data_IF_539340572267
#
_entry.id   IF_539340572267
#
_cell.length_a   1.000
_cell.length_b   1.000
_cell.length_c   1.000
_cell.angle_alpha   90.00
_cell.angle_beta   90.00
_cell.angle_gamma   90.00
#
_symmetry.space_group_name_H-M   'P 1'
#
loop_
_entity.id
_entity.type
_entity.pdbx_description
1 polymer ?
#
# COMPACT_ATOMS: atom_id res chain seq x y z
N UNK A 1 5.29 0.22 44.01
CA UNK A 1 4.66 -0.06 42.80
C UNK A 1 5.05 -0.63 42.01
N UNK A 2 4.83 -1.87 41.37
CA UNK A 2 4.76 -2.60 39.99
C UNK A 2 4.04 -1.95 38.86
N UNK A 3 4.74 -1.15 38.42
CA UNK A 3 4.18 -0.69 37.01
C UNK A 3 4.05 -1.96 35.98
N UNK A 4 2.16 -2.30 35.88
CA UNK A 4 2.56 -3.35 34.93
C UNK A 4 2.53 -3.16 33.67
N UNK A 5 3.78 -3.06 32.42
CA UNK A 5 3.25 -3.10 31.13
C UNK A 5 2.40 -3.33 30.49
N UNK A 6 1.44 -3.09 30.31
CA UNK A 6 0.64 -3.74 29.52
C UNK A 6 1.38 -3.33 28.14
N UNK A 7 2.11 -5.02 27.95
CA UNK A 7 2.06 -5.29 26.41
C UNK A 7 0.71 -4.96 25.39
N UNK A 8 0.75 -3.61 25.18
CA UNK A 8 -0.04 -3.36 23.74
C UNK A 8 0.42 -4.36 22.88
N UNK A 9 -0.25 -5.17 22.48
CA UNK A 9 -0.56 -5.99 20.91
C UNK A 9 -0.20 -5.39 19.92
N UNK A 10 0.68 -5.26 19.05
CA UNK A 10 0.65 -4.89 17.91
C UNK A 10 -0.03 -5.26 16.89
N UNK A 11 -0.58 -3.66 16.71
CA UNK A 11 -1.66 -4.12 14.98
C UNK A 11 -1.47 -5.01 14.50
N UNK A 12 -2.93 -5.40 13.77
CA UNK A 12 -2.46 -6.55 12.79
C UNK A 12 -2.54 -5.31 11.77
N UNK A 13 -1.87 -5.47 10.65
CA UNK A 13 -1.72 -5.21 9.21
C UNK A 13 -2.05 -6.03 8.11
N UNK A 14 -3.11 -4.89 7.33
CA UNK A 14 -3.21 -5.72 6.45
C UNK A 14 -2.30 -4.81 5.27
N UNK A 15 -1.91 -5.55 4.11
CA UNK A 15 -0.92 -4.63 2.84
C UNK A 15 -1.96 -4.78 1.96
N UNK A 16 -2.32 -3.80 1.20
CA UNK A 16 -3.58 -3.40 -0.27
C UNK A 16 -2.56 -3.01 -1.54
N UNK A 17 -2.69 -4.03 -2.42
CA UNK A 17 -2.23 -3.79 -3.65
C UNK A 17 -3.20 -3.78 -4.80
N UNK A 18 -2.81 -2.37 -5.86
CA UNK A 18 -4.15 -2.19 -6.83
C UNK A 18 -2.96 -2.50 -8.03
N UNK A 19 -3.44 -4.04 -8.91
CA UNK A 19 -2.60 -4.35 -10.11
C UNK A 19 -3.72 -4.32 -11.49
N UNK A 20 -2.88 -4.12 -12.37
CA UNK A 20 -3.43 -5.01 -14.05
C UNK A 20 -2.86 -5.73 -14.77
N UNK A 21 -3.54 -6.27 -15.62
CA UNK A 21 -3.18 -7.75 -16.61
C UNK A 21 -2.35 -7.88 -16.62
N UNK A 22 -1.27 -7.02 -17.06
CA UNK A 22 0.52 -6.97 -17.43
C UNK A 22 1.17 -7.23 -16.82
N UNK A 23 0.66 -7.12 -15.28
CA UNK A 23 1.70 -6.71 -14.54
C UNK A 23 1.95 -7.74 -13.41
N UNK A 24 1.76 -8.83 -14.05
CA UNK A 24 2.26 -10.05 -13.13
C UNK A 24 3.53 -9.72 -12.54
N UNK A 25 4.52 -9.60 -13.13
CA UNK A 25 6.08 -9.35 -13.23
C UNK A 25 6.26 -8.86 -12.32
N UNK A 26 5.73 -7.50 -12.09
CA UNK A 26 5.41 -6.41 -11.21
C UNK A 26 4.77 -6.96 -9.39
N UNK A 27 3.63 -7.77 -9.61
CA UNK A 27 3.28 -8.59 -8.67
C UNK A 27 4.11 -9.13 -7.81
N UNK A 28 4.87 -10.37 -8.86
CA UNK A 28 6.24 -10.91 -8.08
C UNK A 28 7.28 -10.45 -7.24
N UNK A 29 7.41 -9.35 -8.17
CA UNK A 29 8.62 -8.44 -7.84
C UNK A 29 8.17 -8.11 -6.42
N UNK A 30 7.07 -7.45 -6.03
CA UNK A 30 6.57 -6.98 -5.23
C UNK A 30 6.05 -7.93 -4.01
N UNK A 31 5.83 -9.88 -4.47
CA UNK A 31 5.54 -10.56 -3.22
C UNK A 31 7.39 -10.77 -2.18
N UNK A 32 8.40 -10.82 -2.96
CA UNK A 32 9.22 -10.83 -2.73
C UNK A 32 9.77 -9.49 -2.03
N UNK A 33 9.28 -8.21 -1.93
CA UNK A 33 9.98 -7.68 -1.01
C UNK A 33 8.69 -7.64 0.31
N UNK A 34 7.36 -8.04 0.23
CA UNK A 34 6.86 -8.37 1.16
C UNK A 34 7.12 -9.46 1.86
N UNK A 35 7.78 -10.53 1.65
CA UNK A 35 8.67 -11.17 2.11
C UNK A 35 9.69 -10.92 3.27
N UNK A 36 10.34 -9.51 3.08
CA UNK A 36 11.49 -8.93 3.78
C UNK A 36 11.40 -8.48 4.50
N UNK A 37 9.77 -8.19 4.81
CA UNK A 37 9.18 -7.23 5.77
C UNK A 37 9.50 -7.65 7.52
N UNK A 38 10.02 -6.57 8.39
CA UNK A 38 9.91 -7.08 9.39
C UNK A 38 8.80 -7.15 10.75
N UNK A 39 7.87 -6.29 9.96
CA UNK A 39 6.79 -6.30 10.57
C UNK A 39 6.39 -8.03 11.05
N UNK A 40 5.77 -7.96 12.25
CA UNK A 40 5.47 -9.59 12.44
C UNK A 40 4.39 -9.71 12.09
N UNK A 41 3.17 -8.77 12.85
CA UNK A 41 1.76 -8.85 12.85
C UNK A 41 0.92 -8.47 11.46
N UNK A 42 1.82 -8.96 10.59
CA UNK A 42 1.07 -9.15 8.99
C UNK A 42 -0.46 -10.16 9.02
N UNK A 43 -1.22 -9.98 8.67
CA UNK A 43 -2.17 -10.60 8.98
C UNK A 43 -2.95 -10.95 7.37
N UNK A 44 -2.50 -10.22 6.28
CA UNK A 44 -3.12 -10.54 4.87
C UNK A 44 -2.34 -9.46 4.31
N UNK A 45 -2.30 -9.75 2.77
CA UNK A 45 -2.01 -8.77 1.86
C UNK A 45 -3.83 -9.31 0.59
N UNK A 46 -4.09 -8.43 0.45
CA UNK A 46 -5.09 -7.69 -0.43
C UNK A 46 -4.52 -7.53 -1.81
N UNK A 47 -5.01 -7.89 -3.26
CA UNK A 47 -4.32 -7.77 -4.27
C UNK A 47 -5.75 -7.58 -4.98
N UNK A 48 -6.59 -6.23 -5.51
CA UNK A 48 -7.10 -6.44 -6.67
C UNK A 48 -6.78 -5.72 -8.03
N UNK A 49 -6.96 -6.69 -9.10
CA UNK A 49 -6.46 -6.24 -10.39
C UNK A 49 -7.78 -6.29 -10.71
N UNK A 50 -7.71 -5.02 -11.77
CA UNK A 50 -8.54 -4.37 -12.31
C UNK A 50 -8.36 -5.06 -13.91
N UNK A 51 -9.13 -5.08 -14.83
CA UNK A 51 -9.40 -5.82 -16.22
C UNK A 51 -10.89 -5.08 -16.86
N UNK A 52 -10.26 -4.64 -18.31
CA UNK A 52 -11.29 -3.93 -18.81
C UNK A 52 -12.51 -5.22 -19.30
N UNK A 53 -12.06 -7.03 -19.28
CA UNK A 53 -13.40 -7.64 -19.94
C UNK A 53 -12.80 -8.80 -18.92
N UNK A 54 -13.84 -9.49 -17.98
CA UNK A 54 -13.52 -11.08 -17.40
C UNK A 54 -12.58 -11.89 -17.87
N UNK A 55 -12.66 -12.11 -19.24
CA UNK A 55 -11.77 -13.24 -20.08
C UNK A 55 -10.25 -12.20 -20.00
N UNK A 56 -10.14 -11.16 -20.26
CA UNK A 56 -8.33 -10.68 -19.86
C UNK A 56 -7.86 -11.13 -18.69
N UNK A 57 -8.09 -11.34 -17.66
CA UNK A 57 -7.74 -11.58 -16.81
C UNK A 57 -7.73 -13.11 -16.26
N UNK A 58 -7.84 -13.83 -16.83
CA UNK A 58 -7.63 -15.06 -17.04
C UNK A 58 -6.21 -16.05 -16.67
N UNK A 59 -5.25 -15.36 -17.64
CA UNK A 59 -4.07 -15.69 -17.54
C UNK A 59 -3.05 -15.22 -16.34
N UNK A 60 -3.40 -13.76 -15.75
CA UNK A 60 -2.78 -13.41 -14.66
C UNK A 60 -3.51 -13.84 -13.20
N UNK A 61 -4.83 -14.06 -13.32
CA UNK A 61 -5.36 -15.03 -12.22
C UNK A 61 -4.90 -16.45 -12.09
N UNK A 62 -4.58 -17.19 -13.01
CA UNK A 62 -3.92 -18.70 -13.07
C UNK A 62 -2.67 -18.35 -12.06
N UNK A 63 -1.42 -17.02 -13.10
CA UNK A 63 -0.57 -16.80 -12.06
C UNK A 63 -0.38 -16.48 -10.76
N UNK A 64 -1.30 -15.73 -10.31
CA UNK A 64 -1.52 -15.39 -9.21
C UNK A 64 -1.79 -16.21 -7.79
N UNK A 65 -2.94 -17.36 -8.89
CA UNK A 65 -3.15 -18.29 -7.48
C UNK A 65 -2.30 -19.26 -7.82
N UNK A 66 -0.98 -19.48 -8.37
CA UNK A 66 -0.27 -20.21 -8.70
C UNK A 66 0.98 -20.06 -7.40
N UNK A 67 0.82 -18.28 -7.49
CA UNK A 67 2.07 -17.90 -6.54
C UNK A 67 1.47 -18.26 -5.55
N UNK A 68 -0.20 -17.92 -5.02
CA UNK A 68 -1.00 -18.21 -3.77
C UNK A 68 -0.58 -19.95 -3.12
N UNK A 69 -0.76 -20.02 -4.40
CA UNK A 69 -1.00 -21.97 -3.83
C UNK A 69 0.56 -22.03 -2.98
N UNK A 70 2.13 -21.63 -3.71
CA UNK A 70 3.56 -21.74 -3.39
C UNK A 70 3.97 -21.04 -2.82
N UNK A 71 3.31 -20.15 -1.71
CA UNK A 71 4.00 -18.82 -1.34
C UNK A 71 4.24 -19.25 0.32
N UNK A 72 5.59 -18.79 0.71
CA UNK A 72 6.00 -18.88 1.71
C UNK A 72 5.57 -17.73 2.68
N UNK A 73 4.51 -17.15 2.99
CA UNK A 73 4.34 -15.95 3.88
C UNK A 73 3.32 -16.43 5.24
N UNK A 74 3.19 -16.68 5.84
CA UNK A 74 3.11 -16.58 7.02
C UNK A 74 1.72 -15.76 7.57
N UNK A 75 1.12 -15.56 6.76
CA UNK A 75 -0.27 -14.89 6.36
C UNK A 75 -0.76 -14.96 5.12
N UNK A 76 -2.61 -14.62 5.35
CA UNK A 76 -3.30 -14.80 4.10
C UNK A 76 -2.55 -14.01 2.53
N UNK A 77 -2.99 -14.65 0.94
CA UNK A 77 -2.93 -13.53 0.02
C UNK A 77 -4.66 -13.98 -0.31
N UNK A 78 -5.22 -12.93 -0.20
CA UNK A 78 -6.30 -12.14 -1.14
C UNK A 78 -6.19 -11.81 -2.08
N UNK A 79 -6.62 -12.56 -3.42
CA UNK A 79 -6.90 -12.29 -4.34
C UNK A 79 -8.29 -11.46 -5.21
N UNK A 80 -8.55 -10.76 -5.86
CA UNK A 80 -9.67 -10.06 -5.97
C UNK A 80 -9.26 -9.77 -7.52
N UNK A 81 -10.74 -10.08 -8.73
CA UNK A 81 -10.07 -9.88 -10.39
C UNK A 81 -11.14 -8.63 -10.22
N UNK A 82 -11.76 -7.51 -10.34
CA UNK A 82 -12.52 -6.92 -10.87
C UNK A 82 -12.75 -6.15 -11.90
N UNK A 83 -13.82 -6.71 -12.81
CA UNK A 83 -14.32 -5.83 -13.96
C UNK A 83 -14.77 -4.28 -14.09
N UNK A 84 -13.35 -4.04 -14.17
CA UNK A 84 -13.17 -2.46 -13.76
C UNK A 84 -11.63 -1.82 -14.10
N UNK A 85 -11.47 -0.69 -14.53
CA UNK A 85 -10.04 0.02 -14.38
C UNK A 85 -9.89 1.21 -13.52
N UNK A 86 -10.91 1.83 -12.89
CA UNK A 86 -10.51 2.98 -12.27
C UNK A 86 -10.13 2.54 -11.03
N UNK A 87 -8.79 3.43 -11.07
CA UNK A 87 -7.57 2.96 -10.28
C UNK A 87 -9.32 3.12 -8.49
N UNK A 88 -8.97 3.95 -8.28
CA UNK A 88 -9.91 4.52 -7.01
C UNK A 88 -11.08 3.58 -6.45
N UNK A 89 -11.62 2.78 -7.67
CA UNK A 89 -13.02 1.64 -7.34
C UNK A 89 -12.15 0.42 -6.88
N UNK A 90 -10.90 0.33 -7.33
CA UNK A 90 -9.90 -0.82 -7.29
C UNK A 90 -9.62 -0.51 -5.43
N UNK A 91 -9.28 0.62 -5.35
CA UNK A 91 -8.43 0.81 -3.98
C UNK A 91 -10.10 1.13 -2.81
N UNK A 92 -10.73 1.15 -3.25
CA UNK A 92 -12.10 1.35 -2.35
C UNK A 92 -12.19 -0.27 -2.38
N UNK A 93 -12.42 -1.21 -3.55
CA UNK A 93 -12.72 -2.52 -2.92
C UNK A 93 -11.69 -2.97 -2.18
N UNK A 94 -10.45 -3.00 -2.82
CA UNK A 94 -9.30 -3.44 -1.16
C UNK A 94 -9.44 -3.11 0.25
N UNK A 95 -10.08 -2.11 0.33
CA UNK A 95 -9.76 -1.21 1.55
C UNK A 95 -11.15 -2.46 2.36
N UNK A 96 -12.34 -2.20 1.36
CA UNK A 96 -13.42 -2.54 1.71
C UNK A 96 -13.33 -4.39 2.09
N UNK A 97 -11.86 -4.57 1.77
CA UNK A 97 -11.67 -6.40 1.97
C UNK A 97 -10.74 -6.08 2.93
N UNK A 98 -10.14 -5.12 3.55
CA UNK A 98 -9.18 -5.68 4.44
C UNK A 98 -9.54 -5.36 5.86
N UNK A 99 -9.02 -6.50 6.57
CA UNK A 99 -9.60 -6.52 7.89
C UNK A 99 -8.27 -6.32 9.32
N UNK A 100 -7.03 -5.42 8.80
CA UNK A 100 -6.31 -5.44 9.39
C UNK A 100 -6.37 -4.07 10.46
N UNK A 101 -5.35 -3.45 11.45
CA UNK A 101 -6.17 -2.93 12.34
C UNK A 101 -5.50 -1.37 11.49
N UNK A 102 -4.61 -1.78 10.85
CA UNK A 102 -3.63 -0.94 10.05
C UNK A 102 -3.56 -1.10 8.70
N UNK A 103 -4.01 -0.15 7.13
CA UNK A 103 -4.13 -0.89 6.33
C UNK A 103 -2.26 0.20 5.98
N UNK A 104 -1.87 -0.63 5.04
CA UNK A 104 -0.65 -0.54 3.97
C UNK A 104 -0.55 -0.07 2.77
N UNK A 105 -0.49 1.10 1.98
CA UNK A 105 -0.49 0.37 0.69
C UNK A 105 0.95 0.45 -0.01
N UNK A 106 1.07 -0.23 -0.72
CA UNK A 106 2.05 -1.03 -1.73
C UNK A 106 1.80 -1.35 -3.17
N UNK A 107 1.85 -0.41 -3.83
CA UNK A 107 1.75 -0.48 -5.21
C UNK A 107 2.78 -1.34 -5.81
N UNK A 108 2.77 -2.36 -7.14
CA UNK A 108 3.27 -3.46 -7.41
C UNK A 108 4.50 -2.70 -8.50
N UNK A 109 4.83 -1.69 -8.50
CA UNK A 109 6.02 -1.43 -9.57
C UNK A 109 6.59 0.11 -8.18
N UNK A 110 6.53 -0.27 -7.21
CA UNK A 110 7.92 0.17 -6.53
C UNK A 110 8.82 -0.66 -5.67
N UNK A 111 9.67 -0.14 -5.45
CA UNK A 111 11.17 -0.68 -4.40
C UNK A 111 10.23 -0.53 -2.80
N UNK A 112 10.06 -1.49 -1.76
CA UNK A 112 9.65 -1.43 -0.54
C UNK A 112 10.76 -1.55 0.10
N UNK A 113 11.64 -0.91 1.60
CA UNK A 113 12.75 -1.27 1.96
C UNK A 113 11.98 -2.41 3.32
N UNK A 114 12.75 -3.59 3.36
CA UNK A 114 12.24 -4.39 4.99
C UNK A 114 11.20 -3.41 5.60
N UNK A 115 11.62 -2.49 6.21
CA UNK A 115 11.12 -2.02 7.35
C UNK A 115 10.02 -0.92 7.29
N UNK A 116 9.40 -1.09 5.78
CA UNK A 116 8.50 -0.10 5.08
C UNK A 116 7.19 -0.30 6.26
N UNK A 117 6.89 -1.52 6.31
CA UNK A 117 5.34 -1.94 7.25
C UNK A 117 5.68 -1.13 8.79
N UNK A 118 6.42 -2.37 9.35
CA UNK A 118 7.30 -1.45 10.81
C UNK A 118 7.40 -0.45 11.17
N UNK A 119 7.58 0.70 9.88
CA UNK A 119 8.13 2.00 10.56
C UNK A 119 6.73 2.90 10.58
N UNK A 120 5.82 2.42 9.22
CA UNK A 120 4.30 2.55 9.24
C UNK A 120 3.50 2.72 10.41
N UNK A 121 3.74 1.50 10.87
CA UNK A 121 2.46 0.85 11.98
C UNK A 121 3.87 1.88 13.27
N UNK A 122 4.60 1.86 13.58
CA UNK A 122 5.49 3.06 14.43
C UNK A 122 5.29 4.03 14.86
N UNK A 123 4.88 5.13 13.50
CA UNK A 123 4.74 5.93 12.93
C UNK A 123 3.76 6.29 13.30
N UNK A 124 2.76 5.79 13.18
CA UNK A 124 1.10 6.10 13.71
C UNK A 124 0.32 5.40 14.75
N UNK A 125 1.08 4.48 15.68
CA UNK A 125 0.71 4.00 16.78
C UNK A 125 1.62 5.37 17.89
N UNK A 126 2.44 6.02 17.41
CA UNK A 126 2.74 7.51 18.16
C UNK A 126 2.23 8.25 17.97
N UNK A 127 1.35 8.63 16.80
CA UNK A 127 0.43 9.61 16.37
C UNK A 127 -0.60 9.73 16.75
N UNK A 128 -1.02 11.37 16.94
CA UNK A 128 -2.89 11.20 17.43
C UNK A 128 -3.66 10.86 16.01
N UNK A 129 -2.52 10.94 14.84
CA UNK A 129 -3.25 11.10 13.36
C UNK A 129 -3.75 9.61 12.59
N UNK A 130 -4.71 9.45 12.48
CA UNK A 130 -5.35 8.21 11.49
C UNK A 130 -4.39 7.49 10.35
N UNK A 131 -3.85 8.82 9.70
CA UNK A 131 -3.31 9.10 8.29
C UNK A 131 -1.79 9.32 8.47
N UNK A 132 -0.95 8.39 7.85
CA UNK A 132 0.17 8.68 7.35
C UNK A 132 1.04 8.52 6.54
N UNK A 133 1.81 9.44 5.47
CA UNK A 133 2.13 9.64 4.42
C UNK A 133 3.64 10.22 4.51
N UNK A 134 3.90 10.23 2.91
CA UNK A 134 4.83 10.74 3.03
C UNK A 134 5.08 11.90 1.45
N UNK A 135 5.31 13.27 1.98
CA UNK A 135 5.14 14.15 0.77
C UNK A 135 6.65 14.06 -0.03
N UNK A 136 7.79 13.69 0.30
CA UNK A 136 9.35 13.51 -0.75
C UNK A 136 8.93 12.23 -1.08
N UNK A 137 9.69 11.83 -2.09
CA UNK A 137 9.59 10.54 -2.65
C UNK A 137 11.23 10.96 -3.74
N UNK A 138 11.82 9.27 -3.67
CA UNK A 138 12.48 9.38 -3.92
C UNK A 138 12.36 8.59 -6.00
N UNK A 139 13.05 8.87 -6.94
CA UNK A 139 12.48 8.07 -8.18
C UNK A 139 14.17 8.24 -8.80
N UNK A 140 13.95 6.89 -9.05
CA UNK A 140 15.12 6.17 -10.09
C UNK A 140 14.94 5.71 -11.58
N UNK A 141 15.96 7.06 -12.01
CA UNK A 141 15.75 6.70 -13.45
C UNK A 141 16.59 6.29 -14.22
N UNK A 142 16.41 4.82 -14.24
CA UNK A 142 16.94 3.70 -14.85
C UNK A 142 18.31 4.02 -16.14
N UNK A 143 17.45 4.53 -17.32
CA UNK A 143 18.28 5.41 -18.45
C UNK A 143 19.51 5.89 -18.11
N UNK A 144 19.29 6.82 -17.20
CA UNK A 144 20.27 7.64 -16.92
C UNK A 144 21.02 7.35 -15.75
N UNK A 145 21.05 6.52 -15.13
CA UNK A 145 21.05 5.41 -13.34
C UNK A 145 21.35 6.32 -12.65
N UNK A 146 20.26 7.63 -12.52
CA UNK A 146 20.48 8.90 -11.53
C UNK A 146 19.22 8.61 -10.84
N UNK A 147 19.51 9.10 -9.63
CA UNK A 147 18.57 9.09 -8.50
C UNK A 147 17.94 10.50 -8.36
N UNK A 148 16.76 10.69 -8.06
CA UNK A 148 16.66 12.62 -8.15
C UNK A 148 15.38 12.32 -6.65
N UNK A 149 15.17 13.27 -5.98
CA UNK A 149 14.35 13.67 -4.69
C UNK A 149 13.45 14.59 -5.17
N UNK A 150 11.87 13.86 -5.65
CA UNK A 150 11.05 14.76 -5.79
C UNK A 150 10.24 15.67 -4.22
N UNK A 151 10.39 16.52 -4.01
CA UNK A 151 10.05 17.37 -2.90
C UNK A 151 8.42 17.50 -2.83
N UNK A 152 7.61 17.03 -1.91
CA UNK A 152 6.42 17.73 -1.98
C UNK A 152 5.89 18.76 -1.79
N UNK A 153 4.69 19.22 -1.46
CA UNK A 153 3.83 20.80 -1.60
C UNK A 153 3.88 20.61 -0.20
N UNK A 154 3.52 20.29 0.89
CA UNK A 154 2.82 20.66 2.25
C UNK A 154 3.21 19.39 2.90
N UNK A 155 3.15 19.32 4.14
CA UNK A 155 2.66 18.60 5.14
C UNK A 155 1.84 17.59 5.15
N UNK A 156 0.44 18.01 4.98
CA UNK A 156 -0.59 16.74 4.54
C UNK A 156 -0.54 16.49 3.15
N UNK A 157 0.54 16.53 2.64
CA UNK A 157 0.38 15.71 0.78
C UNK A 157 0.89 14.29 0.99
N UNK A 158 0.98 13.54 0.33
CA UNK A 158 0.91 12.15 0.29
C UNK A 158 0.83 11.66 -1.16
N UNK A 159 1.45 10.91 -1.95
CA UNK A 159 1.00 10.06 -2.68
C UNK A 159 0.78 8.61 -2.24
N UNK A 160 -0.58 8.15 -3.12
CA UNK A 160 -1.19 6.62 -2.51
C UNK A 160 -0.49 5.92 -2.15
N UNK A 161 0.75 5.49 -2.90
CA UNK A 161 2.11 4.57 -2.60
C UNK A 161 2.43 4.20 -1.45
N UNK A 162 1.91 5.43 -0.82
CA UNK A 162 3.37 5.62 0.01
C UNK A 162 2.15 5.78 1.31
N UNK A 163 0.90 6.02 1.19
CA UNK A 163 -0.15 5.62 2.73
C UNK A 163 0.24 4.52 3.76
N UNK A 164 -0.05 5.07 4.79
CA UNK A 164 -0.45 3.91 5.35
C UNK A 164 -1.81 4.69 6.11
N UNK A 165 -2.80 3.64 7.20
CA UNK A 165 -4.02 4.26 7.72
C UNK A 165 -4.60 3.22 8.31
N UNK A 166 -4.88 4.08 10.01
CA UNK A 166 -6.21 3.08 10.68
C UNK A 166 -6.94 2.71 10.10
N UNK A 167 -7.67 1.54 10.27
CA UNK A 167 -8.62 1.07 9.43
C UNK A 167 -10.00 2.03 10.06
N UNK A 168 -10.04 2.91 10.96
CA UNK A 168 -11.19 3.44 11.41
C UNK A 168 -10.89 4.72 10.60
N UNK A 169 -9.77 5.13 10.02
CA UNK A 169 -10.03 6.79 8.55
C UNK A 169 -11.09 6.25 7.82
N UNK A 170 -11.30 4.67 7.09
CA UNK A 170 -12.00 4.64 6.09
C UNK A 170 -13.69 4.74 6.88
N UNK A 171 -13.81 5.13 7.95
CA UNK A 171 -15.06 5.51 8.42
C UNK A 171 -15.79 6.97 8.04
N UNK A 172 -14.82 7.91 7.59
CA UNK A 172 -15.13 8.77 6.88
C UNK A 172 -14.58 9.59 5.72
N UNK A 173 -13.92 8.27 5.18
CA UNK A 173 -12.89 8.75 4.30
C UNK A 173 -13.01 7.62 3.11
N UNK A 174 -13.55 7.85 1.71
CA UNK A 174 -13.40 6.55 0.89
C UNK A 174 -13.09 7.63 -0.39
N UNK A 175 -12.33 6.57 -1.05
CA UNK A 175 -11.52 7.15 -2.42
C UNK A 175 -12.90 7.93 -3.43
N UNK A 176 -13.01 8.83 -4.34
CA UNK A 176 -13.90 9.38 -5.01
C UNK A 176 -13.88 8.74 -6.23
N UNK A 177 -15.47 7.93 -6.77
CA UNK A 177 -15.33 6.76 -7.77
C UNK A 177 -15.34 7.47 -8.91
N UNK A 178 -14.42 6.39 -10.16
CA UNK A 178 -14.31 6.35 -11.21
C UNK A 178 -13.28 7.30 -11.66
N UNK A 179 -12.38 7.37 -11.02
CA UNK A 179 -10.81 8.14 -11.18
C UNK A 179 -9.70 7.22 -11.90
N UNK A 180 -8.76 7.41 -12.94
CA UNK A 180 -8.27 6.84 -13.19
C UNK A 180 -6.56 7.06 -12.76
N UNK A 181 -6.73 8.48 -12.23
CA UNK A 181 -5.60 9.52 -11.11
C UNK A 181 -5.79 10.05 -10.35
N UNK A 182 -4.78 10.56 -9.35
CA UNK A 182 -5.02 12.06 -8.77
C UNK A 182 -5.93 10.90 -7.49
N UNK A 183 -6.10 10.11 -7.28
CA UNK A 183 -7.33 9.60 -6.29
C UNK A 183 -7.44 9.91 -5.01
N UNK A 184 -5.68 10.26 -4.65
CA UNK A 184 -5.77 10.47 -3.55
C UNK A 184 -6.25 11.78 -2.75
N UNK A 185 -6.35 12.60 -3.46
CA UNK A 185 -7.00 14.08 -3.55
C UNK A 185 -8.45 13.85 -2.79
N UNK A 186 -9.16 13.26 -3.13
CA UNK A 186 -10.50 12.92 -2.74
C UNK A 186 -10.30 12.40 -1.17
N UNK A 187 -9.52 11.22 -0.96
CA UNK A 187 -9.80 10.40 0.34
C UNK A 187 -8.78 11.38 1.29
N UNK A 188 -7.59 12.09 0.85
CA UNK A 188 -7.01 13.05 1.98
C UNK A 188 -7.79 14.53 2.35
N UNK A 189 -9.35 14.67 1.60
CA UNK A 189 -10.23 15.60 1.75
C UNK A 189 -8.87 17.29 1.36
N UNK A 190 -8.59 17.27 -0.22
CA UNK A 190 -7.91 18.32 -0.92
C UNK A 190 -6.78 17.92 0.04
N UNK A 191 -5.87 17.42 0.13
CA UNK A 191 -4.67 17.23 1.36
C UNK A 191 -4.78 18.34 2.91
N UNK A 192 -6.22 18.21 2.94
CA UNK A 192 -6.39 18.79 4.42
C UNK A 192 -6.70 18.02 5.28
N UNK A 193 -6.43 16.46 5.18
CA UNK A 193 -6.99 15.55 6.24
C UNK A 193 -5.60 15.60 7.28
N UNK A 194 -5.72 16.03 8.37
CA UNK A 194 -4.29 15.46 9.17
C UNK A 194 -3.60 14.50 8.93
N UNK A 195 -1.78 14.34 8.68
CA UNK A 195 -1.48 13.39 8.46
C UNK A 195 -0.16 13.21 9.43
N UNK A 196 0.71 12.01 9.66
CA UNK A 196 2.12 12.03 10.03
C UNK A 196 2.83 11.78 8.93
N UNK A 197 3.93 12.89 9.08
CA UNK A 197 5.07 12.24 8.10
C UNK A 197 5.38 11.35 8.02
N UNK A 198 6.33 10.04 7.00
CA UNK A 198 6.94 9.22 7.34
C UNK A 198 8.63 9.34 6.62
N UNK A 199 9.49 9.47 7.02
CA UNK A 199 10.91 9.56 6.78
C UNK A 199 10.59 8.85 5.59
N UNK A 200 11.45 9.67 4.42
CA UNK A 200 11.88 9.34 3.00
C UNK A 200 12.69 8.50 2.71
N UNK A 201 13.65 8.76 4.14
CA UNK A 201 14.86 7.86 3.75
C UNK A 201 14.82 6.71 4.06
N UNK A 202 14.29 6.16 4.89
CA UNK A 202 13.54 4.98 5.38
C UNK A 202 12.58 3.66 4.61
N UNK A 203 12.51 4.60 3.29
CA UNK A 203 11.27 3.67 2.90
C UNK A 203 10.80 3.62 1.21
N UNK A 204 11.74 4.77 0.58
CA UNK A 204 11.32 4.57 -0.80
C UNK A 204 12.40 4.82 -1.64
N UNK A 205 12.70 3.58 -2.95
CA UNK A 205 12.91 3.96 -4.07
C UNK A 205 12.02 3.72 -4.88
N UNK A 206 11.40 4.92 -5.34
CA UNK A 206 10.09 4.78 -6.40
C UNK A 206 11.50 4.43 -7.52
N UNK A 207 11.15 3.02 -8.18
CA UNK A 207 11.87 2.40 -9.69
C UNK A 207 10.44 2.95 -10.06
N UNK A 208 10.52 3.87 -11.26
CA UNK A 208 9.74 4.33 -12.56
C UNK A 208 10.64 3.69 -13.60
N UNK A 209 10.68 2.85 -14.68
CA UNK A 209 11.19 2.85 -15.83
C UNK A 209 10.14 3.27 -16.55
N UNK A 210 10.80 4.21 -17.52
CA UNK A 210 9.98 4.70 -18.57
C UNK A 210 10.13 4.28 -19.69
#
# INVERSE_FOLDING_TARGET
>A
MKTAFIKMDSPSVSIITVTQLTRFECVLNLYELIKLQTYKNIVEWVIVEGSQQEKDGLQNKTNIQRMILNHSLNFKIIYINYTGQKLSDLRNLGNESCIGDIIVCMDDDDYYPPSRVQHAVETLVKSPYLLAGCTDIYLYEYRLKQMYKCYGFHAFHSTNNVMAYKREYLIHHKYESGLSMAEEVGFTNNFTAPMVQLSAKKKYHCIKSF
#
